data_IF_168500005790
#
_entry.id   IF_168500005790
#
_cell.length_a   1.000
_cell.length_b   1.000
_cell.length_c   1.000
_cell.angle_alpha   90.00
_cell.angle_beta   90.00
_cell.angle_gamma   90.00
#
_symmetry.space_group_name_H-M   'P 1'
#
loop_
_entity.id
_entity.type
_entity.pdbx_description
1 polymer ?
#
# COMPACT_ATOMS: atom_id res chain seq x y z
N UNK A 1 26.09 4.69 15.94
CA UNK A 1 25.18 5.62 15.08
C UNK A 1 24.11 4.78 13.87
N UNK A 2 22.83 5.46 14.37
CA UNK A 2 21.47 4.96 14.10
C UNK A 2 21.06 5.00 12.73
N UNK A 3 20.66 4.00 11.64
CA UNK A 3 19.83 3.95 10.67
C UNK A 3 18.47 4.78 10.23
N UNK A 4 18.61 5.60 10.99
CA UNK A 4 17.42 6.16 11.03
C UNK A 4 18.14 8.08 10.28
N UNK A 5 19.26 8.40 10.65
CA UNK A 5 19.53 9.82 10.02
C UNK A 5 20.23 9.80 8.81
N UNK A 6 20.21 8.86 8.08
CA UNK A 6 20.80 8.31 6.79
C UNK A 6 19.55 8.36 5.48
N UNK A 7 18.13 8.17 6.04
CA UNK A 7 17.21 8.05 5.45
C UNK A 7 16.54 9.60 5.42
N UNK A 8 16.56 10.16 6.55
CA UNK A 8 16.28 12.14 6.42
C UNK A 8 17.06 13.01 5.00
N UNK A 9 18.09 12.64 4.95
CA UNK A 9 19.29 13.27 4.41
C UNK A 9 18.74 12.88 2.43
N UNK A 10 18.16 11.79 2.19
CA UNK A 10 18.21 11.29 0.67
C UNK A 10 16.80 12.13 0.19
N UNK A 11 16.01 12.46 1.45
CA UNK A 11 14.59 12.76 0.77
C UNK A 11 14.54 14.24 0.25
N UNK A 12 15.61 15.03 1.22
CA UNK A 12 15.81 16.34 0.48
C UNK A 12 16.90 16.78 -0.76
N UNK A 13 17.30 15.80 -1.14
CA UNK A 13 18.44 16.12 -2.85
C UNK A 13 18.17 15.51 -3.74
N UNK A 14 16.62 15.56 -3.76
CA UNK A 14 16.67 14.02 -5.08
C UNK A 14 15.22 14.98 -6.41
N UNK A 15 15.16 16.21 -5.89
CA UNK A 15 14.58 16.56 -7.28
C UNK A 15 14.93 17.97 -7.65
N UNK A 16 16.34 18.14 -7.39
CA UNK A 16 16.71 19.43 -8.61
C UNK A 16 16.83 19.25 -10.20
N UNK A 17 15.16 18.78 -10.03
CA UNK A 17 14.79 18.93 -11.80
C UNK A 17 15.99 20.40 -12.55
N UNK A 18 17.26 20.17 -12.95
CA UNK A 18 17.68 21.17 -13.81
C UNK A 18 16.82 21.26 -14.91
N UNK A 19 15.53 21.68 -15.27
CA UNK A 19 15.13 21.96 -16.30
C UNK A 19 15.61 23.18 -17.04
N UNK A 20 16.96 23.50 -17.34
CA UNK A 20 17.65 23.89 -18.77
C UNK A 20 16.41 23.53 -19.73
N UNK A 21 15.21 23.47 -19.65
CA UNK A 21 14.26 23.78 -21.13
C UNK A 21 14.59 25.25 -21.71
N UNK A 22 16.12 25.07 -22.15
CA UNK A 22 15.65 25.93 -23.25
C UNK A 22 14.48 26.16 -24.29
N UNK A 23 13.52 27.30 -24.08
CA UNK A 23 12.44 27.16 -24.78
C UNK A 23 13.29 27.54 -25.85
N UNK A 24 13.04 26.92 -26.93
CA UNK A 24 13.56 27.51 -28.05
C UNK A 24 12.75 28.62 -28.43
N UNK A 25 12.72 29.72 -28.02
CA UNK A 25 12.52 30.87 -28.33
C UNK A 25 11.99 30.55 -30.26
N UNK A 26 10.49 30.62 -30.26
CA UNK A 26 10.68 30.36 -32.15
C UNK A 26 10.48 31.80 -32.14
N UNK A 27 11.75 32.08 -33.26
CA UNK A 27 12.26 33.72 -33.45
C UNK A 27 10.92 35.12 -34.01
N UNK A 28 10.72 35.58 -32.44
CA UNK A 28 9.86 36.52 -31.91
C UNK A 28 10.08 37.23 -33.61
N UNK A 29 9.00 37.61 -34.30
CA UNK A 29 9.19 38.59 -35.33
C UNK A 29 9.97 40.00 -34.88
N UNK A 30 10.86 40.81 -35.44
CA UNK A 30 11.50 42.16 -34.70
C UNK A 30 10.49 42.73 -34.99
N UNK A 31 9.78 43.03 -33.90
CA UNK A 31 8.68 44.31 -33.79
C UNK A 31 9.41 45.43 -33.85
N UNK A 32 8.99 46.17 -34.78
CA UNK A 32 9.21 47.84 -34.97
C UNK A 32 9.80 48.26 -33.01
N UNK A 33 10.95 49.32 -32.43
CA UNK A 33 11.46 49.84 -31.60
C UNK A 33 10.59 50.77 -31.11
N UNK A 34 9.44 50.12 -30.27
CA UNK A 34 8.69 50.69 -29.20
C UNK A 34 9.77 50.44 -27.91
N UNK A 35 9.84 52.20 -27.51
CA UNK A 35 10.76 52.05 -25.93
C UNK A 35 9.78 52.42 -24.84
N UNK A 36 9.45 51.15 -24.30
CA UNK A 36 9.24 51.22 -23.12
C UNK A 36 9.86 50.99 -21.90
N UNK A 37 9.09 51.89 -20.96
CA UNK A 37 9.70 51.97 -19.61
C UNK A 37 8.83 51.70 -18.26
N UNK A 38 9.24 51.31 -17.49
CA UNK A 38 8.48 50.84 -16.49
C UNK A 38 9.57 50.78 -14.85
N UNK A 39 8.72 51.93 -14.33
CA UNK A 39 9.18 52.72 -13.02
C UNK A 39 10.39 53.52 -13.99
N UNK A 40 10.11 53.83 -14.73
CA UNK A 40 11.53 55.06 -15.28
C UNK A 40 12.87 54.03 -15.91
N UNK A 41 12.73 52.48 -15.57
CA UNK A 41 13.74 51.74 -16.66
C UNK A 41 13.66 50.89 -17.68
N UNK A 42 14.16 50.96 -18.96
CA UNK A 42 13.89 50.33 -19.56
C UNK A 42 13.48 48.86 -20.02
N UNK A 43 12.05 48.86 -20.48
CA UNK A 43 11.90 47.33 -20.93
C UNK A 43 11.49 46.73 -22.49
N UNK A 44 12.53 45.84 -22.00
CA UNK A 44 12.59 45.35 -23.47
C UNK A 44 11.81 43.80 -23.39
N UNK A 45 11.64 43.07 -24.73
CA UNK A 45 11.45 41.61 -24.52
C UNK A 45 11.79 40.67 -23.86
N UNK A 46 11.46 39.93 -22.89
CA UNK A 46 12.13 39.15 -21.99
C UNK A 46 12.86 40.32 -20.71
N UNK A 47 13.09 41.53 -20.74
CA UNK A 47 13.39 42.01 -19.55
C UNK A 47 12.73 41.95 -18.46
N UNK A 48 13.40 42.39 -17.52
CA UNK A 48 12.95 42.18 -15.91
C UNK A 48 12.85 43.54 -15.02
N UNK A 49 12.28 43.45 -13.98
CA UNK A 49 12.04 45.11 -13.49
C UNK A 49 12.03 44.77 -12.01
N UNK A 50 12.34 45.27 -10.84
CA UNK A 50 11.54 44.55 -9.49
C UNK A 50 11.47 46.64 -9.60
N UNK A 51 9.58 45.92 -8.61
CA UNK A 51 8.99 47.27 -8.12
C UNK A 51 8.40 46.74 -6.51
N UNK A 52 8.90 48.01 -5.81
CA UNK A 52 8.34 47.58 -4.55
C UNK A 52 6.85 47.66 -4.14
N UNK A 53 6.16 46.55 -3.32
CA UNK A 53 4.67 46.62 -3.96
C UNK A 53 3.95 47.86 -2.79
N UNK A 54 4.65 48.48 -1.81
CA UNK A 54 4.47 50.01 -1.54
C UNK A 54 4.46 50.98 -2.27
N UNK A 55 4.72 51.03 -3.72
CA UNK A 55 5.29 52.45 -4.55
C UNK A 55 4.22 51.80 -6.04
N UNK A 56 3.38 52.93 -6.60
CA UNK A 56 3.34 52.87 -7.57
C UNK A 56 4.09 53.27 -8.55
N UNK A 57 3.95 52.42 -9.96
CA UNK A 57 5.15 52.14 -10.73
C UNK A 57 4.50 52.89 -11.98
N UNK A 58 4.88 53.50 -12.87
CA UNK A 58 4.76 54.74 -13.98
C UNK A 58 5.56 53.59 -15.09
N UNK A 59 4.41 52.74 -16.18
CA UNK A 59 4.75 52.78 -16.93
C UNK A 59 4.10 53.71 -18.41
N UNK A 60 5.69 54.02 -18.93
CA UNK A 60 5.44 55.12 -20.17
C UNK A 60 6.24 54.51 -21.51
N UNK A 61 5.01 54.34 -22.57
CA UNK A 61 5.47 54.29 -24.06
C UNK A 61 5.76 55.32 -24.74
N UNK A 62 6.96 56.07 -25.51
CA UNK A 62 6.94 56.60 -26.12
C UNK A 62 7.00 56.06 -27.89
N UNK A 63 5.69 56.97 -27.92
CA UNK A 63 5.92 56.49 -29.93
C UNK A 63 5.82 57.49 -30.59
N UNK A 64 5.58 57.60 -31.99
CA UNK A 64 5.69 58.37 -33.00
C UNK A 64 4.45 58.73 -33.53
N UNK A 65 3.14 57.53 -33.77
CA UNK A 65 2.17 58.23 -33.52
C UNK A 65 1.37 59.05 -32.63
N UNK A 66 0.32 59.58 -33.20
CA UNK A 66 -0.45 60.42 -32.37
C UNK A 66 -1.52 60.04 -31.90
N UNK A 67 -1.20 59.74 -30.18
CA UNK A 67 -2.53 59.12 -29.74
C UNK A 67 -2.52 57.93 -29.87
N UNK A 68 -1.32 57.23 -29.55
CA UNK A 68 -1.21 55.52 -29.79
C UNK A 68 -2.50 54.75 -28.87
N UNK A 69 -3.16 53.92 -29.20
CA UNK A 69 -3.79 53.18 -28.63
C UNK A 69 -3.06 51.90 -27.61
N UNK A 70 -3.45 52.06 -26.72
CA UNK A 70 -2.66 51.10 -25.70
C UNK A 70 -3.73 49.98 -24.67
N UNK A 71 -3.42 48.76 -24.84
CA UNK A 71 -3.60 48.04 -23.46
C UNK A 71 -2.52 47.41 -22.98
N UNK A 72 -2.30 47.55 -21.53
CA UNK A 72 -1.87 46.85 -20.47
C UNK A 72 -1.92 46.05 -19.27
N UNK A 73 -1.60 44.59 -19.74
CA UNK A 73 -2.17 43.20 -19.15
C UNK A 73 -1.05 42.88 -18.41
N UNK A 74 -1.40 42.66 -16.87
CA UNK A 74 -0.38 41.69 -16.04
C UNK A 74 -1.23 40.12 -15.95
N UNK A 75 0.27 39.58 -16.33
CA UNK A 75 -0.50 37.58 -15.81
C UNK A 75 0.45 37.26 -14.40
N UNK A 76 -0.46 36.80 -13.95
CA UNK A 76 0.06 36.00 -12.88
C UNK A 76 -0.27 34.84 -12.67
N UNK A 77 0.32 33.61 -12.92
CA UNK A 77 -0.10 32.05 -12.81
C UNK A 77 -1.13 31.66 -13.80
N UNK A 78 -1.06 32.22 -14.99
CA UNK A 78 -1.45 32.07 -16.19
C UNK A 78 -2.90 32.77 -16.30
N UNK A 79 -2.97 33.69 -14.85
CA UNK A 79 -4.40 34.51 -14.82
C UNK A 79 -4.21 35.66 -15.53
N UNK A 80 -4.41 36.04 -16.79
CA UNK A 80 -4.24 37.09 -17.36
C UNK A 80 -5.57 38.68 -16.28
N UNK A 81 -4.55 39.65 -16.58
CA UNK A 81 -5.70 41.15 -15.87
C UNK A 81 -5.02 42.15 -16.72
N UNK A 82 -6.73 42.73 -17.22
CA UNK A 82 -6.20 44.13 -18.06
C UNK A 82 -6.28 45.13 -16.87
N UNK A 83 -4.68 45.70 -16.86
CA UNK A 83 -5.00 47.23 -15.98
C UNK A 83 -5.04 48.20 -16.16
N UNK A 84 -5.27 48.42 -17.09
CA UNK A 84 -5.36 49.73 -17.85
C UNK A 84 -5.36 49.20 -19.76
N UNK A 85 -5.96 50.03 -20.08
CA UNK A 85 -6.52 50.70 -21.60
C UNK A 85 -6.92 51.66 -21.88
N UNK A 86 -6.44 52.67 -23.52
CA UNK A 86 -6.92 54.12 -23.17
C UNK A 86 -6.12 54.49 -24.62
N UNK A 87 -5.67 55.95 -24.64
CA UNK A 87 -5.15 56.00 -25.88
C UNK A 87 -4.03 57.31 -25.11
N UNK A 88 -3.28 57.18 -26.02
CA UNK A 88 -1.81 57.95 -25.55
C UNK A 88 -1.85 59.52 -25.69
N UNK A 89 -1.42 60.52 -25.41
CA UNK A 89 -1.45 62.31 -25.72
C UNK A 89 -0.28 62.50 -26.84
N UNK A 90 -0.53 63.12 -27.65
CA UNK A 90 0.34 63.36 -28.74
C UNK A 90 1.14 62.11 -29.07
N UNK A 91 2.72 62.43 -28.53
CA UNK A 91 3.66 61.13 -29.33
C UNK A 91 3.84 60.47 -27.77
N UNK A 92 2.76 59.49 -27.23
CA UNK A 92 2.93 58.18 -26.06
C UNK A 92 2.06 58.59 -25.42
N UNK A 93 2.27 57.77 -24.16
CA UNK A 93 1.33 57.28 -23.54
C UNK A 93 1.97 56.99 -21.54
N UNK A 94 1.31 57.76 -20.65
CA UNK A 94 1.59 57.33 -18.95
C UNK A 94 0.47 56.73 -18.46
N UNK A 95 1.07 55.68 -18.00
CA UNK A 95 -0.15 54.65 -17.03
C UNK A 95 0.73 54.82 -15.82
N UNK A 96 -0.05 55.05 -14.71
CA UNK A 96 0.07 54.32 -13.35
C UNK A 96 -0.25 53.36 -13.09
N UNK A 97 0.63 52.16 -12.51
CA UNK A 97 0.00 51.15 -12.08
C UNK A 97 -0.31 51.33 -10.75
N UNK A 98 -1.24 51.16 -10.10
CA UNK A 98 -1.84 50.55 -8.33
C UNK A 98 -1.03 49.59 -8.20
N UNK A 99 0.15 49.45 -7.90
CA UNK A 99 1.18 48.11 -7.48
C UNK A 99 0.63 47.58 -5.90
N UNK A 100 0.51 49.02 -5.29
CA UNK A 100 -0.17 48.47 -3.97
C UNK A 100 -1.24 47.70 -4.17
N UNK A 101 -2.29 47.63 -4.84
CA UNK A 101 -3.56 47.44 -4.89
C UNK A 101 -3.42 45.70 -5.59
N UNK A 102 -2.30 45.31 -6.35
CA UNK A 102 -2.06 44.01 -7.13
C UNK A 102 -1.18 43.24 -6.26
N UNK A 103 -0.36 43.67 -5.09
CA UNK A 103 0.65 43.32 -3.88
C UNK A 103 -0.48 42.64 -3.07
N UNK A 104 -1.66 43.33 -2.50
CA UNK A 104 -2.95 42.35 -2.01
C UNK A 104 -3.06 41.07 -2.53
N UNK A 105 -3.47 40.91 -3.77
CA UNK A 105 -3.39 39.19 -4.62
C UNK A 105 -2.42 38.47 -4.65
N UNK A 106 -1.13 39.27 -4.30
CA UNK A 106 0.02 38.61 -4.99
C UNK A 106 1.27 39.10 -5.08
N UNK A 107 2.52 38.53 -4.49
CA UNK A 107 3.66 39.65 -4.32
C UNK A 107 4.94 38.30 -5.52
N UNK A 108 5.77 38.95 -6.01
CA UNK A 108 6.16 37.96 -6.53
C UNK A 108 6.71 38.24 -8.20
N UNK A 109 6.98 37.26 -9.36
CA UNK A 109 7.09 37.96 -10.65
C UNK A 109 5.79 37.74 -12.02
N UNK A 110 5.28 39.04 -12.19
CA UNK A 110 4.40 39.23 -13.16
C UNK A 110 4.59 38.83 -14.17
N UNK A 111 4.27 38.89 -15.17
CA UNK A 111 4.27 39.25 -16.73
C UNK A 111 3.26 40.29 -17.32
N UNK A 112 4.20 41.05 -17.59
CA UNK A 112 3.86 42.24 -17.88
C UNK A 112 3.77 42.41 -19.45
N UNK A 113 2.66 42.50 -20.22
CA UNK A 113 2.43 42.33 -21.72
C UNK A 113 1.89 44.05 -21.71
N UNK A 114 2.91 44.66 -22.53
CA UNK A 114 2.47 45.80 -23.40
C UNK A 114 2.22 45.98 -24.70
N UNK A 115 0.79 46.04 -24.88
CA UNK A 115 0.03 46.25 -26.28
C UNK A 115 -0.25 47.73 -26.71
N UNK A 116 0.79 48.28 -27.51
CA UNK A 116 0.38 49.82 -28.29
C UNK A 116 0.29 48.97 -29.93
N UNK A 117 -0.32 50.19 -30.50
CA UNK A 117 0.59 50.81 -31.93
C UNK A 117 1.62 52.09 -31.78
N UNK A 118 2.07 51.61 -33.26
CA UNK A 118 3.28 52.55 -33.45
C UNK A 118 3.66 52.51 -35.17
N UNK A 119 2.62 53.12 -35.76
CA UNK A 119 2.76 53.53 -37.07
C UNK A 119 2.27 52.35 -37.79
N UNK A 120 0.65 52.07 -37.04
CA UNK A 120 -0.64 51.58 -37.41
C UNK A 120 -0.35 50.19 -37.15
N UNK A 121 0.87 49.84 -36.66
CA UNK A 121 1.62 48.02 -36.65
C UNK A 121 1.77 48.25 -34.91
N UNK A 122 1.29 46.61 -34.71
CA UNK A 122 1.26 46.63 -32.94
C UNK A 122 2.77 46.46 -32.46
N UNK A 123 2.61 47.06 -32.01
CA UNK A 123 4.38 46.54 -30.98
C UNK A 123 4.09 45.98 -29.66
N UNK A 124 4.03 44.87 -29.49
CA UNK A 124 3.81 44.21 -27.97
C UNK A 124 5.00 43.98 -27.53
N UNK A 125 5.23 44.49 -26.13
CA UNK A 125 6.79 44.45 -25.52
C UNK A 125 5.88 43.50 -24.19
N UNK A 126 6.84 42.36 -23.83
CA UNK A 126 6.68 41.42 -22.78
C UNK A 126 7.77 41.17 -22.13
N UNK A 127 7.60 41.26 -20.63
CA UNK A 127 8.77 41.01 -19.73
C UNK A 127 7.95 40.64 -18.55
N UNK A 128 9.17 40.79 -17.29
CA UNK A 128 8.82 40.08 -15.64
C UNK A 128 9.00 41.36 -15.31
N UNK A 129 8.38 41.63 -14.10
CA UNK A 129 7.96 42.59 -12.95
C UNK A 129 7.78 41.66 -12.03
N UNK A 130 8.72 41.96 -10.96
CA UNK A 130 8.65 42.00 -9.51
C UNK A 130 8.59 42.65 -8.59
N UNK A 131 7.44 42.43 -8.15
CA UNK A 131 7.20 42.92 -6.47
C UNK A 131 7.70 42.52 -5.77
N UNK A 132 8.62 43.21 -4.94
CA UNK A 132 9.08 43.07 -3.56
C UNK A 132 8.64 43.47 -2.44
N UNK A 133 9.37 43.57 -1.58
CA UNK A 133 9.37 44.26 -0.30
C UNK A 133 8.31 43.73 0.65
N UNK A 134 7.35 42.59 0.39
CA UNK A 134 5.90 41.83 1.17
C UNK A 134 6.42 40.55 1.06
N UNK A 135 6.10 40.24 2.30
CA UNK A 135 6.22 38.76 2.84
C UNK A 135 5.00 38.09 1.72
N UNK A 136 4.95 36.78 1.02
CA UNK A 136 3.94 35.85 -0.03
C UNK A 136 3.01 35.81 1.53
N UNK A 137 3.00 35.27 2.29
CA UNK A 137 1.88 34.57 3.42
C UNK A 137 1.23 35.63 3.73
N UNK A 138 1.34 37.45 3.71
CA UNK A 138 0.61 38.21 3.83
C UNK A 138 -0.69 38.88 2.62
N UNK A 139 0.19 37.80 1.47
CA UNK A 139 -0.75 38.30 0.47
C UNK A 139 -2.11 36.95 0.01
N UNK A 140 -3.26 37.36 -0.69
CA UNK A 140 -4.10 36.38 -0.36
C UNK A 140 -3.82 34.79 -0.98
N UNK A 141 -3.41 35.17 -2.18
CA UNK A 141 -2.87 33.88 -2.96
C UNK A 141 -1.62 32.98 -2.28
N UNK A 142 -0.27 34.05 -1.81
CA UNK A 142 0.26 32.82 -1.05
C UNK A 142 0.22 32.89 0.74
N UNK A 143 -1.25 33.52 0.43
CA UNK A 143 -1.80 32.72 1.75
C UNK A 143 -2.39 31.28 1.78
N UNK A 144 -2.99 31.46 0.83
CA UNK A 144 -3.82 30.02 0.29
C UNK A 144 -3.25 29.23 -0.47
N UNK A 145 -1.91 29.48 -0.67
CA UNK A 145 -0.88 28.23 -0.96
C UNK A 145 -0.08 27.67 -0.46
N UNK A 146 0.27 28.61 0.88
CA UNK A 146 0.76 28.16 2.38
C UNK A 146 -0.20 27.27 2.66
N UNK A 147 -1.24 27.48 2.98
CA UNK A 147 -2.18 26.70 3.67
C UNK A 147 -2.61 25.46 2.85
N UNK A 148 -2.94 25.62 1.81
CA UNK A 148 -2.80 24.01 0.65
C UNK A 148 -1.50 23.63 1.17
N UNK A 149 -0.36 23.58 0.65
CA UNK A 149 0.96 23.03 1.03
C UNK A 149 0.90 22.34 2.35
N UNK A 150 0.77 23.30 3.26
CA UNK A 150 0.52 22.42 4.31
C UNK A 150 -0.36 21.36 5.04
N UNK A 151 -1.88 21.50 4.17
CA UNK A 151 -2.51 20.55 4.45
C UNK A 151 -2.07 19.24 3.96
N UNK A 152 -1.81 19.51 2.64
CA UNK A 152 -1.19 18.26 1.57
C UNK A 152 0.29 17.58 2.96
N UNK A 153 1.13 18.89 3.51
CA UNK A 153 1.67 17.81 4.24
C UNK A 153 1.70 16.85 5.09
N UNK A 154 0.10 17.86 5.88
CA UNK A 154 -0.01 16.94 7.03
C UNK A 154 -1.03 15.79 6.49
N UNK A 155 -1.76 15.82 5.44
CA UNK A 155 -1.97 14.54 4.68
C UNK A 155 -1.12 13.24 4.60
N UNK A 156 -0.10 14.09 3.86
CA UNK A 156 0.79 12.90 3.44
C UNK A 156 1.65 12.53 5.02
N UNK A 157 2.09 12.92 5.94
CA UNK A 157 2.35 12.79 7.64
C UNK A 157 1.28 11.42 8.50
N UNK A 158 0.01 12.26 7.98
CA UNK A 158 -1.00 11.44 8.51
C UNK A 158 -1.53 9.83 7.81
N UNK A 159 -0.73 10.23 6.46
CA UNK A 159 -0.99 8.58 5.31
C UNK A 159 0.34 7.93 5.79
N UNK A 160 1.75 8.02 6.37
CA UNK A 160 2.97 7.98 7.15
C UNK A 160 2.39 7.30 8.40
N UNK A 161 1.23 7.90 9.03
CA UNK A 161 1.75 7.25 10.49
C UNK A 161 -0.02 6.53 11.18
N UNK A 162 -0.43 6.83 10.15
CA UNK A 162 -2.08 5.76 9.65
C UNK A 162 -1.24 4.91 9.59
N UNK A 163 -0.16 3.92 10.74
CA UNK A 163 0.06 2.61 10.68
C UNK A 163 -0.74 2.06 10.50
N UNK A 164 -1.25 1.42 9.02
CA UNK A 164 -2.22 0.49 8.45
C UNK A 164 -3.33 0.47 9.45
N UNK A 165 -4.40 1.18 9.05
CA UNK A 165 -5.45 1.09 9.96
C UNK A 165 -5.91 0.03 10.56
N UNK A 166 -5.65 -0.49 11.73
CA UNK A 166 -5.78 -1.87 11.95
C UNK A 166 -6.31 -2.62 11.26
N UNK A 167 -6.12 -3.23 10.48
CA UNK A 167 -6.78 -4.79 9.84
C UNK A 167 -7.90 -4.51 10.85
N UNK A 168 -9.09 -4.39 10.40
CA UNK A 168 -10.29 -4.51 11.06
C UNK A 168 -10.34 -5.55 12.03
N UNK A 169 -10.30 -5.63 13.12
CA UNK A 169 -10.14 -6.25 13.95
C UNK A 169 -10.33 -7.88 13.95
N UNK A 170 -9.45 -7.93 13.72
CA UNK A 170 -9.30 -9.91 13.22
C UNK A 170 -8.22 -10.20 13.88
N UNK A 171 -8.42 -11.48 14.34
CA UNK A 171 -7.85 -12.49 15.28
C UNK A 171 -7.58 -12.62 16.52
N UNK A 172 -8.18 -13.32 17.30
CA UNK A 172 -8.42 -14.06 18.22
C UNK A 172 -7.83 -14.88 17.37
N UNK A 173 -6.77 -15.53 17.44
CA UNK A 173 -6.61 -16.87 17.25
C UNK A 173 -7.10 -17.65 18.46
N UNK A 174 -8.46 -18.22 17.97
CA UNK A 174 -8.76 -19.34 18.50
C UNK A 174 -8.28 -20.64 18.53
N UNK A 175 -7.40 -21.23 19.78
CA UNK A 175 -6.85 -22.74 20.45
C UNK A 175 -7.44 -23.54 19.86
N UNK A 176 -7.22 -24.85 19.76
CA UNK A 176 -7.85 -25.91 18.84
C UNK A 176 -9.01 -26.38 20.60
N UNK A 177 -8.19 -26.20 22.02
CA UNK A 177 -8.24 -26.33 23.15
C UNK A 177 -9.62 -25.04 24.00
N UNK A 178 -9.64 -24.29 23.17
CA UNK A 178 -10.57 -22.75 23.46
C UNK A 178 -12.26 -23.82 23.74
N UNK A 179 -12.28 -23.51 24.60
CA UNK A 179 -13.80 -24.41 25.40
C UNK A 179 -15.31 -23.70 24.07
N UNK A 180 -15.92 -25.10 23.49
CA UNK A 180 -17.26 -24.92 22.42
C UNK A 180 -17.82 -23.41 23.07
N UNK A 181 -17.78 -23.03 24.07
CA UNK A 181 -18.74 -22.22 25.00
C UNK A 181 -18.17 -20.27 24.64
N UNK A 182 -16.73 -20.23 24.16
CA UNK A 182 -16.20 -19.25 23.21
C UNK A 182 -16.44 -18.58 21.83
N UNK A 183 -17.09 -19.52 20.87
CA UNK A 183 -16.96 -19.54 19.66
C UNK A 183 -18.46 -19.08 19.38
N UNK A 184 -18.94 -18.39 20.25
CA UNK A 184 -20.30 -17.07 19.91
C UNK A 184 -20.05 -15.88 19.46
N UNK A 185 -18.65 -15.88 18.87
CA UNK A 185 -17.82 -14.46 18.23
C UNK A 185 -17.30 -14.20 16.99
N UNK A 186 -17.82 -15.43 16.18
CA UNK A 186 -17.55 -15.65 14.71
C UNK A 186 -18.61 -14.77 13.58
N UNK A 187 -18.35 -12.99 14.12
CA UNK A 187 -19.80 -12.35 13.28
C UNK A 187 -19.10 -11.78 12.08
N UNK A 188 -17.48 -12.49 11.18
CA UNK A 188 -17.57 -11.66 9.99
C UNK A 188 -17.15 -12.82 8.96
N UNK A 189 -17.36 -12.54 7.44
CA UNK A 189 -16.96 -13.29 6.62
C UNK A 189 -15.40 -13.93 6.24
N UNK A 190 -14.43 -12.85 6.75
CA UNK A 190 -13.08 -13.38 6.63
C UNK A 190 -12.59 -14.85 7.06
N UNK A 191 -13.99 -15.58 8.37
CA UNK A 191 -12.83 -16.79 8.81
C UNK A 191 -13.49 -17.46 8.11
N UNK A 192 -14.00 -17.87 6.77
CA UNK A 192 -14.82 -18.36 6.07
C UNK A 192 -13.89 -19.13 5.44
N UNK A 193 -12.67 -18.26 4.81
CA UNK A 193 -11.97 -19.27 3.75
C UNK A 193 -11.82 -20.61 3.79
N UNK A 194 -11.10 -21.10 5.18
CA UNK A 194 -10.82 -22.04 5.31
C UNK A 194 -11.74 -23.45 5.89
N UNK A 195 -13.00 -22.85 6.05
CA UNK A 195 -14.01 -23.59 6.25
C UNK A 195 -15.03 -23.97 4.73
N UNK A 196 -14.75 -23.48 3.57
CA UNK A 196 -15.06 -24.08 1.93
C UNK A 196 -14.82 -25.10 1.83
N UNK A 197 -13.61 -25.63 2.05
CA UNK A 197 -12.54 -26.82 2.13
C UNK A 197 -13.68 -28.23 2.50
N UNK A 198 -13.73 -27.71 3.69
CA UNK A 198 -15.10 -28.60 5.44
C UNK A 198 -16.28 -29.16 4.40
N UNK A 199 -17.01 -27.54 3.14
CA UNK A 199 -18.26 -27.86 3.67
C UNK A 199 -18.67 -28.42 1.84
N UNK A 200 -17.84 -28.30 0.89
CA UNK A 200 -17.48 -29.22 0.17
C UNK A 200 -17.83 -30.67 0.10
N UNK A 201 -17.53 -30.84 0.99
CA UNK A 201 -17.59 -33.23 1.78
C UNK A 201 -18.51 -33.17 2.01
N UNK A 202 -19.58 -31.93 2.58
CA UNK A 202 -21.03 -32.56 3.09
C UNK A 202 -22.19 -31.98 2.62
N UNK A 203 -21.71 -32.11 0.92
CA UNK A 203 -23.04 -31.86 0.16
C UNK A 203 -23.95 -30.33 0.33
N UNK A 204 -23.16 -29.47 1.05
CA UNK A 204 -23.91 -28.15 0.78
C UNK A 204 -23.35 -27.24 -0.18
N UNK A 205 -23.95 -27.58 -1.38
CA UNK A 205 -23.23 -26.78 -2.47
C UNK A 205 -24.43 -25.33 -2.25
N UNK A 206 -25.04 -25.46 -1.80
CA UNK A 206 -25.68 -23.81 -1.27
C UNK A 206 -24.76 -22.84 -0.87
N UNK A 207 -23.53 -23.06 0.32
CA UNK A 207 -22.95 -22.62 0.06
C UNK A 207 -22.02 -21.68 -0.58
N UNK A 208 -21.59 -22.06 -1.86
CA UNK A 208 -20.51 -22.02 -2.77
C UNK A 208 -21.49 -20.89 -3.83
N UNK A 209 -22.42 -20.23 -3.66
CA UNK A 209 -23.45 -19.68 -4.72
C UNK A 209 -23.89 -18.40 -3.74
N UNK A 210 -24.01 -18.27 -2.78
CA UNK A 210 -24.52 -16.95 -1.66
C UNK A 210 -23.52 -17.11 -0.57
N UNK A 211 -23.14 -16.31 -0.90
CA UNK A 211 -22.33 -15.92 0.32
C UNK A 211 -23.31 -15.63 1.86
N UNK A 212 -23.15 -16.78 2.76
CA UNK A 212 -24.16 -16.72 4.13
C UNK A 212 -24.09 -15.69 4.83
N UNK A 213 -24.54 -15.80 5.58
CA UNK A 213 -25.25 -14.39 7.19
C UNK A 213 -24.06 -15.54 7.95
N UNK A 214 -23.39 -14.76 9.46
CA UNK A 214 -22.88 -15.55 9.77
C UNK A 214 -23.98 -16.53 11.16
N UNK A 215 -25.05 -16.05 10.67
CA UNK A 215 -26.53 -16.77 11.59
C UNK A 215 -26.94 -18.02 11.00
N UNK A 216 -26.69 -17.98 9.37
CA UNK A 216 -27.43 -19.53 8.72
C UNK A 216 -25.98 -20.22 9.16
N UNK A 217 -24.36 -20.02 9.20
CA UNK A 217 -23.97 -20.54 9.32
C UNK A 217 -23.33 -21.48 10.61
N UNK A 218 -24.00 -20.73 12.04
CA UNK A 218 -24.67 -21.05 13.19
C UNK A 218 -25.86 -22.07 13.15
N UNK A 219 -26.66 -21.70 12.27
CA UNK A 219 -27.66 -22.88 12.47
C UNK A 219 -27.29 -23.85 11.72
N UNK A 220 -26.43 -23.94 10.97
CA UNK A 220 -26.12 -24.94 9.91
C UNK A 220 -25.18 -26.13 10.99
N UNK A 221 -24.37 -25.24 11.65
CA UNK A 221 -23.60 -25.93 12.72
C UNK A 221 -24.19 -26.98 13.72
N UNK A 222 -25.46 -26.18 14.32
CA UNK A 222 -26.00 -26.50 15.27
C UNK A 222 -27.10 -27.59 14.95
N UNK A 223 -27.14 -27.68 13.18
CA UNK A 223 -28.23 -29.19 12.66
C UNK A 223 -27.61 -30.34 13.48
N UNK A 224 -28.51 -31.15 13.75
CA UNK A 224 -28.19 -32.55 13.87
C UNK A 224 -27.29 -33.67 13.15
N UNK A 225 -27.70 -32.89 11.75
CA UNK A 225 -26.74 -33.91 10.90
C UNK A 225 -25.25 -33.59 10.60
N UNK A 226 -25.18 -32.69 10.80
CA UNK A 226 -23.67 -31.71 10.32
C UNK A 226 -22.63 -31.84 11.97
N UNK A 227 -23.53 -32.81 12.64
CA UNK A 227 -22.58 -32.68 14.23
C UNK A 227 -23.05 -34.58 13.90
N UNK A 228 -23.38 -34.81 13.34
CA UNK A 228 -23.23 -36.70 13.43
C UNK A 228 -22.46 -36.81 11.87
N UNK A 229 -21.61 -36.20 10.91
CA UNK A 229 -21.48 -36.00 9.76
C UNK A 229 -19.97 -35.69 10.41
N UNK A 230 -19.80 -34.50 11.53
CA UNK A 230 -18.46 -34.17 11.86
C UNK A 230 -18.32 -35.49 12.62
N UNK A 231 -18.70 -35.90 13.54
CA UNK A 231 -18.56 -37.26 14.66
C UNK A 231 -17.99 -38.51 13.84
N UNK A 232 -18.96 -38.37 12.37
CA UNK A 232 -18.60 -39.73 11.75
C UNK A 232 -17.20 -39.74 10.77
N UNK A 233 -16.70 -38.05 10.89
CA UNK A 233 -15.41 -38.12 10.46
C UNK A 233 -14.34 -38.32 11.35
N UNK A 234 -14.78 -37.65 12.56
CA UNK A 234 -13.58 -38.19 13.66
C UNK A 234 -13.51 -39.70 14.05
N UNK A 235 -14.86 -40.20 13.67
CA UNK A 235 -14.83 -42.01 13.94
C UNK A 235 -13.63 -42.38 12.97
N UNK A 236 -13.72 -41.93 11.95
CA UNK A 236 -13.11 -42.44 10.90
C UNK A 236 -11.66 -42.16 10.76
N UNK A 237 -11.02 -41.71 12.04
CA UNK A 237 -9.96 -41.21 11.94
C UNK A 237 -9.29 -40.12 11.44
N UNK A 238 -10.20 -39.18 10.68
CA UNK A 238 -10.03 -38.06 9.97
C UNK A 238 -9.54 -37.06 11.31
N UNK A 239 -8.17 -37.04 11.65
CA UNK A 239 -7.32 -35.49 12.50
C UNK A 239 -7.54 -34.43 11.65
N UNK A 240 -8.28 -33.81 12.31
CA UNK A 240 -8.17 -31.63 11.74
C UNK A 240 -6.85 -31.73 12.23
N UNK A 241 -6.15 -32.23 12.37
CA UNK A 241 -4.47 -31.43 12.70
C UNK A 241 -4.20 -29.78 11.83
N UNK A 242 -4.48 -28.86 12.62
CA UNK A 242 -3.43 -27.62 11.92
C UNK A 242 -2.06 -27.97 12.16
N UNK A 243 -1.82 -28.52 10.37
CA UNK A 243 -0.39 -29.38 10.76
C UNK A 243 0.96 -28.78 11.41
N UNK A 244 1.72 -30.05 11.71
CA UNK A 244 2.39 -29.78 12.65
C UNK A 244 3.98 -29.23 11.51
N UNK A 245 3.64 -29.75 10.28
CA UNK A 245 4.29 -29.77 9.39
C UNK A 245 4.23 -28.35 8.55
N UNK A 246 5.48 -27.15 9.49
CA UNK A 246 5.58 -25.43 9.73
C UNK A 246 4.82 -24.90 9.97
N UNK A 247 5.06 -24.36 11.07
CA UNK A 247 4.77 -23.23 12.03
C UNK A 247 5.40 -22.03 11.75
N UNK A 248 5.56 -22.21 10.31
CA UNK A 248 6.15 -20.54 9.88
C UNK A 248 4.81 -19.37 9.53
N UNK A 249 4.52 -18.92 10.42
CA UNK A 249 3.38 -17.81 10.48
C UNK A 249 3.81 -17.17 9.08
N UNK A 250 2.21 -17.44 8.57
CA UNK A 250 3.04 -17.24 6.81
C UNK A 250 3.24 -15.46 6.75
N UNK A 251 4.26 -15.04 6.25
CA UNK A 251 4.90 -13.60 6.18
C UNK A 251 4.25 -13.05 4.82
N UNK A 252 3.42 -12.01 5.65
CA UNK A 252 2.91 -10.97 5.19
C UNK A 252 3.94 -10.57 3.43
N UNK A 253 3.01 -11.03 3.03
CA UNK A 253 3.88 -10.01 0.87
C UNK A 253 3.55 -8.94 1.16
N UNK A 254 3.96 -7.75 0.86
CA UNK A 254 3.85 -6.68 0.59
C UNK A 254 3.02 -6.66 -0.90
N UNK A 255 1.79 -5.95 -0.89
CA UNK A 255 0.87 -5.98 -1.91
C UNK A 255 1.19 -4.41 -2.15
N UNK A 256 1.61 -3.36 -3.32
CA UNK A 256 1.00 -1.93 -3.78
C UNK A 256 -0.34 -1.66 -3.52
N UNK A 257 -0.92 -0.81 -3.48
CA UNK A 257 -2.64 -0.30 -3.62
C UNK A 257 -2.20 1.32 -3.90
N UNK A 258 -3.02 1.58 -4.90
CA UNK A 258 -2.97 3.25 -5.25
C UNK A 258 -4.16 3.54 -4.45
N UNK A 259 -3.80 4.63 -3.28
CA UNK A 259 -5.29 5.30 -2.88
C UNK A 259 -5.11 6.53 -3.37
N UNK A 260 -5.96 6.54 -4.55
CA UNK A 260 -6.30 7.84 -5.70
C UNK A 260 -6.08 9.25 -4.91
N UNK A 261 -6.93 8.91 -3.83
CA UNK A 261 -6.98 10.42 -2.97
C UNK A 261 -5.67 11.16 -2.72
N UNK A 262 -4.49 10.30 -1.74
CA UNK A 262 -3.26 10.48 -1.99
C UNK A 262 -2.42 11.28 -2.49
N UNK A 263 -1.84 10.21 -4.16
CA UNK A 263 -1.62 11.42 -5.17
C UNK A 263 -2.11 12.38 -5.79
N UNK A 264 -3.61 12.36 -5.50
CA UNK A 264 -4.55 14.10 -5.66
C UNK A 264 -3.96 15.01 -5.19
N UNK A 265 -4.00 15.20 -3.80
CA UNK A 265 -3.92 16.03 -2.63
C UNK A 265 -2.37 16.33 -2.62
N UNK A 266 -1.54 15.36 -2.82
CA UNK A 266 -0.35 15.32 -3.12
C UNK A 266 0.47 16.37 -3.98
N UNK A 267 -0.81 15.90 -5.47
CA UNK A 267 -0.33 16.87 -6.14
C UNK A 267 -1.17 18.26 -6.40
N UNK A 268 -1.56 18.33 -5.50
CA UNK A 268 -2.59 20.51 -5.41
C UNK A 268 -1.21 20.57 -4.77
N UNK A 269 -0.66 19.89 -3.46
CA UNK A 269 0.45 20.34 -2.70
C UNK A 269 1.64 21.15 -3.68
N UNK A 270 1.79 20.03 -4.46
CA UNK A 270 2.90 20.64 -5.69
C UNK A 270 2.87 21.75 -6.68
N UNK A 271 1.46 21.94 -6.69
CA UNK A 271 1.10 23.15 -7.44
C UNK A 271 0.95 24.18 -6.20
N UNK A 272 0.42 23.78 -5.12
CA UNK A 272 1.18 25.44 -4.01
C UNK A 272 2.22 25.79 -3.93
N UNK A 273 3.69 24.34 -3.57
CA UNK A 273 4.72 24.54 -3.49
C UNK A 273 5.26 25.55 -4.61
N UNK A 274 4.68 25.36 -6.43
CA UNK A 274 5.40 26.05 -6.97
C UNK A 274 4.78 28.00 -6.92
N UNK A 275 3.17 27.60 -6.50
CA UNK A 275 2.75 28.91 -6.47
C UNK A 275 3.63 29.77 -5.53
N UNK A 276 3.89 29.13 -4.18
CA UNK A 276 4.50 30.01 -3.31
C UNK A 276 6.01 30.36 -3.68
N UNK A 277 6.63 29.56 -3.96
CA UNK A 277 7.85 30.10 -4.76
C UNK A 277 8.41 31.14 -5.92
N UNK A 278 6.97 31.03 -6.61
CA UNK A 278 6.52 32.18 -7.65
C UNK A 278 6.10 33.68 -6.78
N UNK A 279 5.27 33.28 -6.03
CA UNK A 279 5.01 34.42 -4.64
C UNK A 279 7.07 35.17 -4.07
N UNK A 280 7.39 34.20 -3.96
CA UNK A 280 8.86 34.51 -3.36
C UNK A 280 10.02 34.57 -4.57
N UNK A 281 9.24 34.78 -5.57
CA UNK A 281 10.34 35.76 -6.99
C UNK A 281 11.35 34.66 -7.67
N UNK A 282 11.18 33.16 -7.34
CA UNK A 282 12.25 32.29 -7.15
C UNK A 282 11.63 31.77 -8.47
N UNK A 283 10.70 31.41 -8.84
CA UNK A 283 10.41 30.64 -10.31
C UNK A 283 9.01 31.67 -10.93
N UNK A 284 8.81 31.70 -12.04
CA UNK A 284 7.82 32.18 -12.96
C UNK A 284 6.94 30.79 -13.48
N UNK A 285 5.66 30.67 -13.03
CA UNK A 285 4.53 29.90 -12.68
C UNK A 285 3.60 29.84 -14.19
N UNK A 286 4.72 29.09 -15.16
CA UNK A 286 4.39 28.61 -16.19
C UNK A 286 3.21 27.05 -16.45
N UNK A 287 2.72 26.94 -17.22
CA UNK A 287 2.09 25.38 -17.30
C UNK A 287 2.34 24.87 -17.14
N UNK A 288 3.88 24.88 -17.74
CA UNK A 288 5.05 23.51 -17.39
C UNK A 288 4.92 23.41 -16.04
N UNK A 289 5.93 24.88 -15.77
CA UNK A 289 5.78 24.71 -14.33
C UNK A 289 4.84 23.49 -13.29
N UNK A 290 3.86 24.31 -13.58
CA UNK A 290 2.39 23.87 -12.56
C UNK A 290 2.20 22.76 -12.76
N UNK A 291 2.36 21.95 -14.16
CA UNK A 291 2.23 20.43 -14.31
C UNK A 291 3.33 19.64 -13.74
N UNK A 292 4.95 20.44 -13.77
CA UNK A 292 5.57 19.20 -13.16
C UNK A 292 5.74 19.29 -11.56
N UNK A 293 5.13 20.28 -10.73
CA UNK A 293 4.77 20.57 -9.61
C UNK A 293 3.58 19.53 -9.39
N UNK A 294 2.32 19.43 -10.20
CA UNK A 294 1.37 18.83 -9.68
C UNK A 294 2.09 16.84 -10.26
N UNK A 295 2.87 16.82 -11.09
CA UNK A 295 3.35 15.75 -11.37
C UNK A 295 4.57 15.12 -10.15
N UNK A 296 5.36 16.19 -9.74
CA UNK A 296 6.11 15.79 -8.37
C UNK A 296 5.61 15.53 -7.31
N UNK A 297 4.51 16.10 -7.29
CA UNK A 297 3.16 15.83 -5.80
C UNK A 297 2.65 14.19 -6.21
N UNK A 298 2.19 14.14 -7.09
CA UNK A 298 1.15 12.25 -7.33
C UNK A 298 2.66 11.82 -7.31
N UNK A 299 4.10 11.62 -7.61
CA UNK A 299 5.20 10.99 -7.40
C UNK A 299 4.95 10.82 -5.70
N UNK A 300 5.52 12.02 -5.07
CA UNK A 300 5.91 11.80 -4.02
C UNK A 300 4.83 11.08 -3.10
N UNK A 301 3.59 11.79 -3.73
CA UNK A 301 1.88 10.84 -3.41
C UNK A 301 1.89 9.23 -2.78
N UNK A 302 2.66 8.79 -4.26
CA UNK A 302 2.72 7.64 -4.55
C UNK A 302 3.73 6.60 -3.84
N UNK A 303 4.77 7.18 -4.03
CA UNK A 303 6.20 6.64 -3.46
C UNK A 303 5.81 6.71 -1.30
N UNK A 304 5.19 7.78 -0.71
CA UNK A 304 4.49 7.75 0.17
C UNK A 304 3.72 7.09 1.09
N UNK A 305 2.64 6.67 0.23
CA UNK A 305 1.52 6.08 0.89
C UNK A 305 1.94 4.10 0.42
N UNK A 306 3.03 3.76 -0.81
CA UNK A 306 3.92 2.70 -0.46
C UNK A 306 4.54 2.39 0.48
N UNK A 307 5.85 3.33 0.63
CA UNK A 307 6.78 3.16 1.81
C UNK A 307 6.17 3.12 3.21
N UNK A 308 5.61 3.82 3.33
CA UNK A 308 4.27 3.52 5.09
C UNK A 308 3.90 2.40 5.10
N UNK A 309 3.69 1.67 4.13
CA UNK A 309 3.16 0.20 3.64
C UNK A 309 4.09 -0.56 4.34
N UNK A 310 5.06 -0.42 2.93
CA UNK A 310 6.37 -1.41 3.31
C UNK A 310 6.92 -1.40 4.83
N UNK A 311 7.00 -0.26 5.76
CA UNK A 311 7.50 -0.36 6.44
C UNK A 311 7.02 -1.20 7.58
N UNK A 312 5.53 -0.49 7.48
CA UNK A 312 4.62 -1.48 8.32
C UNK A 312 4.91 -3.32 8.46
N UNK A 313 4.61 -3.57 6.73
CA UNK A 313 4.81 -5.20 6.77
C UNK A 313 6.44 -5.53 7.80
N UNK A 314 7.21 -4.88 6.95
CA UNK A 314 8.55 -4.72 7.82
C UNK A 314 8.78 -5.17 9.12
N UNK A 315 7.90 -4.47 9.63
CA UNK A 315 7.84 -3.99 11.27
C UNK A 315 7.04 -5.01 11.59
N UNK A 316 5.94 -5.77 11.34
CA UNK A 316 5.08 -6.55 11.47
C UNK A 316 5.61 -7.88 11.14
N UNK A 317 6.30 -8.12 9.99
CA UNK A 317 7.39 -9.60 9.76
C UNK A 317 8.74 -9.46 11.03
N UNK A 318 9.54 -8.55 11.28
CA UNK A 318 10.04 -8.72 12.53
C UNK A 318 9.46 -9.08 13.58
N UNK A 319 7.98 -8.32 14.29
CA UNK A 319 7.67 -8.90 15.27
C UNK A 319 7.26 -10.50 15.13
N UNK A 320 6.54 -10.98 14.18
CA UNK A 320 6.60 -12.11 13.78
C UNK A 320 7.86 -13.40 14.27
N UNK A 321 8.96 -12.86 13.49
CA UNK A 321 10.18 -13.37 13.62
C UNK A 321 10.32 -13.25 14.91
N UNK A 322 10.13 -12.42 15.89
CA UNK A 322 10.39 -12.38 17.23
C UNK A 322 9.87 -13.24 18.32
N UNK A 323 8.57 -13.62 17.65
CA UNK A 323 7.27 -14.33 18.39
C UNK A 323 7.71 -15.79 17.96
N UNK A 324 8.45 -16.24 16.60
CA UNK A 324 8.69 -17.56 16.42
C UNK A 324 9.81 -17.72 17.13
N UNK A 325 11.10 -17.12 17.35
CA UNK A 325 11.77 -17.32 18.36
C UNK A 325 11.56 -17.60 19.86
N UNK A 326 10.51 -16.89 20.44
CA UNK A 326 9.93 -16.98 21.74
C UNK A 326 8.98 -18.34 21.87
N UNK A 327 8.51 -19.34 20.76
CA UNK A 327 8.36 -20.56 20.70
C UNK A 327 8.94 -21.07 20.73
N UNK A 328 9.62 -21.60 21.78
CA UNK A 328 10.04 -22.78 22.24
C UNK A 328 9.18 -23.62 21.98
N UNK A 329 9.24 -24.51 20.93
CA UNK A 329 8.85 -25.76 20.83
C UNK A 329 9.70 -26.36 21.57
N UNK A 330 9.04 -26.92 22.40
CA UNK A 330 9.14 -28.05 23.37
C UNK A 330 9.20 -29.57 22.40
N UNK A 331 10.16 -29.52 21.92
CA UNK A 331 10.13 -30.98 20.68
C UNK A 331 10.06 -31.83 22.25
N UNK A 332 8.94 -32.37 22.16
CA UNK A 332 8.06 -32.92 22.81
C UNK A 332 8.86 -34.32 22.45
N UNK A 333 9.93 -34.66 22.75
CA UNK A 333 10.50 -36.02 22.42
C UNK A 333 9.54 -37.39 22.16
N UNK A 334 9.68 -37.58 21.22
CA UNK A 334 8.25 -38.34 20.54
C UNK A 334 8.32 -39.54 22.20
N UNK A 335 7.18 -39.68 22.50
CA UNK A 335 7.26 -40.81 23.78
C UNK A 335 7.19 -42.22 23.04
N UNK A 336 7.48 -42.36 21.78
CA UNK A 336 7.97 -43.17 21.17
C UNK A 336 9.80 -43.71 21.51
N UNK A 337 9.96 -44.95 22.45
CA UNK A 337 11.44 -45.14 22.35
C UNK A 337 12.09 -45.12 20.99
N UNK A 338 13.02 -44.43 21.16
CA UNK A 338 13.78 -44.25 19.78
C UNK A 338 14.26 -46.06 18.98
N UNK A 339 13.31 -46.52 18.03
CA UNK A 339 13.46 -47.55 17.56
C UNK A 339 14.64 -47.30 16.53
N UNK A 340 16.33 -47.70 17.64
CA UNK A 340 17.47 -47.68 17.20
C UNK A 340 17.72 -48.85 16.16
N UNK A 341 16.91 -49.17 15.11
CA UNK A 341 16.60 -49.89 13.80
C UNK A 341 16.67 -49.63 12.45
N UNK A 342 15.99 -48.19 12.96
CA UNK A 342 15.17 -47.81 11.78
C UNK A 342 16.49 -47.41 10.49
N UNK A 343 17.57 -47.17 10.87
CA UNK A 343 18.76 -47.76 9.75
C UNK A 343 18.42 -49.07 9.13
N UNK A 344 18.05 -49.59 9.46
CA UNK A 344 18.03 -51.46 8.94
C UNK A 344 16.87 -51.36 7.94
N UNK A 345 15.63 -50.51 7.93
CA UNK A 345 14.47 -50.61 7.59
C UNK A 345 14.17 -50.03 6.17
N UNK A 346 15.64 -49.21 5.47
CA UNK A 346 15.27 -48.70 4.29
C UNK A 346 15.85 -49.93 3.24
N UNK A 347 15.90 -51.54 3.72
CA UNK A 347 15.88 -52.30 3.07
C UNK A 347 14.49 -52.97 2.91
N UNK A 348 13.76 -52.92 3.59
CA UNK A 348 12.70 -54.23 3.97
C UNK A 348 11.37 -53.63 3.09
N UNK A 349 11.43 -54.41 1.86
CA UNK A 349 10.31 -54.57 1.09
C UNK A 349 9.23 -55.14 1.95
N UNK A 350 8.29 -54.42 2.30
CA UNK A 350 7.60 -54.65 3.38
C UNK A 350 6.12 -55.64 2.40
N UNK A 351 6.38 -57.12 2.62
CA UNK A 351 5.23 -58.08 1.92
C UNK A 351 4.46 -58.86 3.21
N UNK A 352 3.40 -58.58 2.99
CA UNK A 352 2.37 -59.30 4.01
C UNK A 352 2.41 -60.85 3.93
N UNK A 353 2.18 -61.24 5.28
CA UNK A 353 2.27 -62.97 5.41
C UNK A 353 0.98 -63.29 6.09
N UNK A 354 0.31 -62.82 6.22
CA UNK A 354 -0.89 -63.02 7.36
C UNK A 354 -2.14 -61.38 6.62
N UNK A 355 -3.68 -61.63 6.91
CA UNK A 355 -4.44 -60.97 7.00
C UNK A 355 -5.30 -61.38 8.67
N UNK A 356 -5.57 -59.62 9.15
CA UNK A 356 -6.53 -60.19 10.26
C UNK A 356 -8.29 -60.79 9.32
N UNK A 357 -8.73 -61.63 10.22
CA UNK A 357 -9.89 -62.25 9.79
C UNK A 357 -10.76 -61.05 9.03
N UNK A 358 -11.60 -61.26 8.13
CA UNK A 358 -12.59 -60.41 7.86
C UNK A 358 -13.84 -60.40 8.45
N UNK A 359 -13.94 -61.33 9.32
CA UNK A 359 -15.20 -61.60 10.46
C UNK A 359 -15.12 -60.82 11.32
N UNK A 360 -15.85 -59.92 11.57
CA UNK A 360 -15.78 -59.49 13.65
C UNK A 360 -15.26 -57.85 13.16
N UNK A 361 -15.26 -57.52 14.28
CA UNK A 361 -14.80 -56.11 14.53
C UNK A 361 -13.63 -55.81 14.24
N UNK A 362 -13.03 -56.53 14.16
CA UNK A 362 -11.27 -56.67 13.84
C UNK A 362 -10.50 -57.11 15.03
N UNK A 363 -9.31 -56.73 15.20
CA UNK A 363 -8.81 -57.75 16.40
C UNK A 363 -7.61 -56.67 17.05
N UNK A 364 -8.15 -56.68 18.55
CA UNK A 364 -6.92 -55.79 19.42
C UNK A 364 -5.72 -56.30 19.21
N UNK A 365 -5.26 -55.53 19.49
CA UNK A 365 -3.41 -55.02 19.11
C UNK A 365 -3.09 -54.11 20.36
N UNK A 366 -1.79 -54.90 20.97
CA UNK A 366 -1.06 -54.54 22.34
C UNK A 366 0.39 -53.96 21.98
N UNK A 367 0.81 -53.22 22.51
CA UNK A 367 2.12 -52.64 22.65
C UNK A 367 3.36 -53.50 23.05
N UNK A 368 2.75 -54.40 23.90
CA UNK A 368 3.89 -55.34 24.24
C UNK A 368 3.32 -56.81 23.87
N UNK A 369 3.84 -57.66 24.33
CA UNK A 369 3.28 -58.93 24.50
C UNK A 369 3.11 -59.47 25.77
N UNK A 370 1.71 -58.59 26.03
CA UNK A 370 0.85 -58.76 27.73
C UNK A 370 -0.26 -58.11 27.22
N UNK A 371 -1.45 -59.56 27.00
CA UNK A 371 -2.84 -59.57 27.11
C UNK A 371 -3.57 -58.53 28.18
N UNK A 372 -2.58 -58.36 29.10
CA UNK A 372 -3.60 -58.12 29.97
C UNK A 372 -3.70 -56.58 30.40
N UNK A 373 -2.86 -55.75 29.41
CA UNK A 373 -2.84 -54.44 28.70
C UNK A 373 -3.84 -53.59 28.05
N UNK A 374 -4.72 -52.73 28.32
CA UNK A 374 -5.26 -51.75 27.24
C UNK A 374 -4.97 -52.13 26.04
N UNK A 375 -5.59 -52.46 24.85
CA UNK A 375 -5.19 -52.21 23.86
C UNK A 375 -4.93 -51.32 23.23
N UNK A 376 -3.66 -51.25 22.72
CA UNK A 376 -2.93 -49.51 22.07
C UNK A 376 -3.92 -49.35 20.81
N UNK A 377 -4.47 -50.27 20.23
CA UNK A 377 -4.72 -50.19 18.86
C UNK A 377 -6.21 -51.81 18.47
N UNK A 378 -7.06 -51.34 17.51
CA UNK A 378 -7.60 -52.00 16.97
C UNK A 378 -7.56 -52.46 15.49
N UNK A 379 -7.41 -53.11 15.05
CA UNK A 379 -6.51 -53.83 13.43
C UNK A 379 -7.99 -54.02 13.11
N UNK A 380 -8.10 -53.10 11.88
CA UNK A 380 -9.23 -53.36 11.55
C UNK A 380 -8.99 -54.79 10.41
N UNK A 381 -10.58 -55.48 10.19
CA UNK A 381 -10.52 -56.46 9.27
C UNK A 381 -10.23 -56.68 8.29
N UNK A 382 -9.86 -57.90 7.39
CA UNK A 382 -9.06 -57.72 6.28
C UNK A 382 -7.70 -57.03 6.34
N UNK A 383 -7.33 -56.60 7.54
CA UNK A 383 -5.71 -55.39 6.98
C UNK A 383 -4.79 -56.96 6.75
N UNK A 384 -4.43 -56.28 5.84
CA UNK A 384 -3.12 -57.44 5.70
C UNK A 384 -1.47 -56.36 6.58
N UNK A 385 -1.28 -57.88 7.23
CA UNK A 385 -0.24 -57.39 8.11
C UNK A 385 1.65 -58.55 8.22
N UNK A 386 2.46 -58.37 8.09
CA UNK A 386 3.68 -59.13 8.39
C UNK A 386 3.75 -59.92 9.92
N UNK A 387 3.71 -60.76 10.06
CA UNK A 387 3.89 -61.53 11.38
C UNK A 387 5.55 -61.25 11.21
N UNK A 388 6.39 -61.09 12.28
CA UNK A 388 7.84 -61.10 12.60
C UNK A 388 7.88 -61.74 13.42
N UNK A 389 7.33 -61.81 14.27
CA UNK A 389 7.38 -62.71 15.85
C UNK A 389 6.16 -63.33 16.25
N UNK A 390 6.26 -64.99 16.79
CA UNK A 390 4.66 -65.57 17.58
C UNK A 390 5.79 -66.18 19.15
N UNK A 391 4.90 -65.54 20.18
CA UNK A 391 5.23 -65.02 21.44
C UNK A 391 4.28 -65.55 22.20
N UNK A 392 4.00 -66.66 23.03
CA UNK A 392 2.97 -66.98 24.19
C UNK A 392 1.54 -66.98 23.13
N UNK A 393 1.28 -67.29 22.47
CA UNK A 393 -0.01 -67.20 21.87
C UNK A 393 -0.33 -65.66 21.54
N UNK A 394 0.48 -64.60 21.37
CA UNK A 394 0.63 -63.19 20.63
C UNK A 394 1.52 -63.55 19.45
N UNK A 395 1.42 -62.92 18.43
CA UNK A 395 1.98 -62.35 17.43
C UNK A 395 2.32 -61.39 16.92
N UNK A 396 3.51 -60.15 16.67
CA UNK A 396 4.07 -58.91 16.51
C UNK A 396 3.93 -59.00 15.40
N UNK A 397 3.22 -58.02 14.60
CA UNK A 397 2.78 -57.87 13.63
C UNK A 397 3.05 -56.08 13.00
N UNK A 398 3.54 -56.11 11.19
CA UNK A 398 3.82 -54.86 11.08
C UNK A 398 2.89 -54.65 10.25
N UNK A 399 2.22 -52.97 10.10
CA UNK A 399 1.24 -53.21 9.05
C UNK A 399 2.61 -51.86 7.78
N UNK A 400 1.56 -51.79 6.79
CA UNK A 400 2.18 -51.50 6.01
C UNK A 400 2.77 -49.73 6.30
N UNK A 401 2.06 -49.22 6.92
CA UNK A 401 2.63 -47.79 7.13
C UNK A 401 3.76 -47.40 8.60
N UNK A 402 4.27 -48.78 8.72
CA UNK A 402 5.40 -49.02 9.43
C UNK A 402 4.78 -48.80 11.46
N UNK A 403 3.40 -49.43 11.41
CA UNK A 403 3.01 -49.29 12.52
C UNK A 403 3.27 -50.98 13.05
N UNK A 404 3.78 -51.25 14.40
CA UNK A 404 4.48 -52.40 15.18
C UNK A 404 3.60 -52.55 16.55
N UNK A 405 2.85 -54.12 16.63
CA UNK A 405 2.29 -54.17 18.12
C UNK A 405 1.98 -55.83 17.70
N UNK A 406 1.58 -56.35 19.08
CA UNK A 406 1.28 -57.66 18.72
C UNK A 406 -0.16 -57.75 19.15
N UNK A 407 -0.77 -59.22 18.31
CA UNK A 407 -2.12 -59.26 17.91
C UNK A 407 -2.18 -60.92 18.70
N UNK A 408 -3.87 -61.55 18.80
CA UNK A 408 -4.00 -62.94 18.98
C UNK A 408 -3.47 -63.34 17.71
N UNK A 409 -2.46 -64.19 17.62
CA UNK A 409 -1.73 -64.96 16.96
C UNK A 409 -2.39 -66.25 15.85
N UNK A 410 -3.74 -66.91 17.01
CA UNK A 410 -4.70 -68.01 16.66
C UNK A 410 -5.44 -67.54 15.63
N UNK A 411 -5.89 -66.23 15.11
CA UNK A 411 -7.09 -65.87 14.68
C UNK A 411 -6.72 -65.33 13.29
N UNK A 412 -4.80 -65.27 13.40
CA UNK A 412 -4.28 -64.68 11.79
C UNK A 412 -4.46 -65.83 11.31
N UNK A 413 -4.73 -65.48 9.49
CA UNK A 413 -5.18 -65.88 8.31
C UNK A 413 -3.80 -65.73 7.66
N UNK A 414 -3.22 -66.90 7.60
CA UNK A 414 -2.33 -67.12 6.09
C UNK A 414 -2.63 -66.50 5.01
N UNK A 415 -1.72 -66.30 4.43
CA UNK A 415 -2.22 -65.10 2.66
C UNK A 415 -1.57 -66.61 1.69
N UNK A 416 -0.41 -66.94 1.69
CA UNK A 416 -0.16 -68.05 1.05
C UNK A 416 -0.77 -69.54 1.40
N UNK A 417 -1.43 -69.51 2.86
CA UNK A 417 -2.04 -71.08 3.14
C UNK A 417 -3.57 -71.27 3.12
#
# INVERSE_FOLDING_TARGET
>A
MTPARLLAGALIAGVVVTTTAAAAGAAQPRTPDCEVRVGGHRFRNGGHVAVPANRRATVSVTALEEKPRYRVRLELAGVTSTVGTGRGQEFGWRRQLDVPHYADFGVGTYRLHVITAVDGKPCVVTGLVDITRRAPVTTLAGGAAALAFVIAAITLVVALFRRGGRPLRTRHAVGVDDPLGRFAAVDTPGNYVGWAEVACDLGARTFVTVKPSGEAVRAFMREPKTHVALAGMQARGVRIRAGDDSTVLPRLRWRPRFFVLTPLLAAAGGIALAVYLQQAAVLYLTPVVAALGALGGVVAGVVVANLARLLGTVALNRRLKAAEGGLDVETVEPRYPPIDHLDKLDTFVWTPTHTIPREGDGQPAWSDADRTQAPAATLDPGLAVRVVERKDGLAQVVCSNGWVGWTDADKLHDIDG
#
